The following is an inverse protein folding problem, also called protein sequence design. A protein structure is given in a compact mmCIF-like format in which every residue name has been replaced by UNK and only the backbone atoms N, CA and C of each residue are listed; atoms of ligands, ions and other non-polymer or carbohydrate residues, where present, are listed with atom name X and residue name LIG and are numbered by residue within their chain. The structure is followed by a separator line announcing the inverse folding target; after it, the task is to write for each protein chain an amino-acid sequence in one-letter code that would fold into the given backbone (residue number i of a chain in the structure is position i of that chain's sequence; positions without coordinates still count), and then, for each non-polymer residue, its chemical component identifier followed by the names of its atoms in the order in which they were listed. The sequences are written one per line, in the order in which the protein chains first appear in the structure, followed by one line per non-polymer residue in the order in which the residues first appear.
data_IF_277274245828
#
_entry.id   IF_277274245828
#
_cell.length_a   1.000
_cell.length_b   1.000
_cell.length_c   1.000
_cell.angle_alpha   90.00
_cell.angle_beta   90.00
_cell.angle_gamma   90.00
#
_symmetry.space_group_name_H-M   'P 1'
#
loop_
_entity.id
_entity.type
_entity.pdbx_description
1 polymer ?
#
# COMPACT_ATOMS: atom_id res chain seq x y z
N UNK A 1 -7.62 -0.05 -0.49
CA UNK A 1 -5.80 -1.31 -0.72
C UNK A 1 -6.46 -2.79 -0.36
N UNK A 2 -5.90 -3.76 -1.60
CA UNK A 2 -6.37 -5.11 -1.74
C UNK A 2 -4.77 -6.03 -1.63
N UNK A 3 -5.17 -7.50 -0.89
CA UNK A 3 -4.57 -7.87 -1.09
C UNK A 3 -5.02 -9.61 -1.16
N UNK A 4 -4.71 -10.19 -2.12
CA UNK A 4 -4.75 -11.35 -2.86
C UNK A 4 -4.41 -12.79 -2.25
N UNK A 5 -3.32 -12.84 -1.34
CA UNK A 5 -2.43 -14.20 -0.68
C UNK A 5 -2.39 -13.61 0.63
N UNK A 6 -2.14 -14.55 1.44
CA UNK A 6 -2.74 -15.78 1.60
C UNK A 6 -4.62 -16.12 1.75
N UNK A 7 -5.05 -14.85 1.62
CA UNK A 7 -6.46 -14.38 1.64
C UNK A 7 -6.53 -13.00 1.26
N UNK A 8 -7.96 -13.29 0.13
CA UNK A 8 -8.06 -12.25 -0.85
C UNK A 8 -8.67 -11.07 0.17
N UNK A 9 -8.14 -10.13 0.61
CA UNK A 9 -9.01 -9.10 1.53
C UNK A 9 -9.15 -7.82 1.11
N UNK A 10 -10.18 -6.88 1.22
CA UNK A 10 -10.05 -5.34 0.93
C UNK A 10 -10.34 -4.56 1.51
N UNK A 11 -9.45 -3.82 2.32
CA UNK A 11 -9.49 -2.15 2.79
C UNK A 11 -9.96 -1.01 1.87
N UNK A 12 -10.92 -0.32 2.25
CA UNK A 12 -11.46 0.86 1.59
C UNK A 12 -11.54 2.35 2.57
N UNK A 13 -10.69 3.25 2.33
CA UNK A 13 -11.10 4.17 2.77
C UNK A 13 -11.85 4.57 3.68
N UNK A 14 -13.07 4.99 2.92
CA UNK A 14 -14.22 5.32 3.22
C UNK A 14 -14.90 4.10 4.78
N UNK A 15 -14.20 3.19 4.90
CA UNK A 15 -14.46 2.15 5.98
C UNK A 15 -13.47 2.86 7.30
N UNK A 16 -12.98 4.05 6.93
CA UNK A 16 -11.88 4.54 8.13
C UNK A 16 -12.81 5.71 8.42
N UNK A 17 -14.35 5.99 8.13
CA UNK A 17 -15.36 7.08 8.55
C UNK A 17 -15.22 7.71 10.02
N UNK A 18 -15.24 7.12 10.47
CA UNK A 18 -15.26 7.30 12.37
C UNK A 18 -13.93 6.93 12.68
N UNK A 19 -12.90 6.93 12.15
CA UNK A 19 -11.43 7.04 12.71
C UNK A 19 -10.72 8.43 12.43
N UNK A 20 -10.37 8.84 14.21
CA UNK A 20 -9.96 10.27 14.62
C UNK A 20 -8.60 10.39 13.48
N UNK A 21 -8.10 9.31 13.36
CA UNK A 21 -6.45 9.41 12.94
C UNK A 21 -6.76 8.76 10.79
N UNK A 22 -7.84 9.49 10.37
CA UNK A 22 -8.32 9.07 9.29
C UNK A 22 -7.50 10.16 8.75
N UNK A 23 -6.73 10.14 7.58
CA UNK A 23 -6.48 11.15 6.17
C UNK A 23 -6.80 10.42 5.12
N UNK A 24 -6.03 11.57 3.95
CA UNK A 24 -6.45 11.14 2.23
C UNK A 24 -5.07 10.88 1.79
N UNK A 25 -4.01 10.70 2.52
CA UNK A 25 -2.58 10.33 1.90
C UNK A 25 -2.68 8.88 1.10
N UNK A 26 -3.47 9.15 -0.33
CA UNK A 26 -3.33 7.80 -1.02
C UNK A 26 -2.04 7.41 -1.84
N UNK A 27 -1.24 8.33 -2.64
CA UNK A 27 -0.69 7.91 -3.32
C UNK A 27 0.90 9.09 -3.43
N UNK A 28 1.63 8.80 -3.63
CA UNK A 28 2.98 9.32 -3.53
C UNK A 28 4.24 8.67 -4.70
N UNK A 29 4.81 9.55 -4.96
CA UNK A 29 5.66 9.04 -6.12
C UNK A 29 6.36 10.28 -6.33
N UNK A 30 7.94 9.64 -6.43
CA UNK A 30 9.21 10.32 -6.83
C UNK A 30 10.39 10.10 -7.91
N UNK A 31 11.07 9.86 -8.29
CA UNK A 31 12.20 8.98 -8.76
C UNK A 31 12.83 8.16 -8.32
N UNK A 32 12.98 8.65 -6.62
CA UNK A 32 13.22 7.31 -6.10
C UNK A 32 12.46 6.29 -5.76
N UNK A 33 11.19 6.42 -5.20
CA UNK A 33 9.88 5.69 -4.91
C UNK A 33 8.45 6.04 -5.76
N UNK A 34 7.66 4.42 -5.32
CA UNK A 34 6.40 4.67 -5.74
C UNK A 34 5.70 3.88 -4.31
N UNK A 35 4.76 4.99 -3.59
CA UNK A 35 4.13 4.92 -2.62
C UNK A 35 2.69 4.62 -2.56
N UNK A 36 1.87 3.90 -1.60
CA UNK A 36 0.74 4.22 -1.86
C UNK A 36 -0.14 4.47 0.10
N UNK A 37 -0.83 4.86 0.37
CA UNK A 37 -1.65 4.54 1.19
C UNK A 37 -0.99 5.05 2.68
N UNK A 38 -0.84 6.31 3.50
CA UNK A 38 0.09 7.22 4.09
C UNK A 38 -0.16 6.76 5.75
N UNK A 39 0.80 7.07 6.41
CA UNK A 39 0.71 7.34 8.04
C UNK A 39 0.39 5.90 9.50
N UNK A 40 1.23 5.79 9.53
CA UNK A 40 2.91 6.54 10.05
C UNK A 40 3.62 5.79 8.78
N UNK A 41 3.44 4.87 8.20
CA UNK A 41 4.16 3.94 7.16
C UNK A 41 3.61 4.53 5.81
N UNK A 42 3.55 3.69 4.85
CA UNK A 42 3.15 3.42 3.47
C UNK A 42 2.34 1.78 3.44
N UNK A 43 1.59 1.97 3.06
CA UNK A 43 0.46 0.51 2.93
C UNK A 43 1.65 -0.70 2.27
N UNK A 44 1.67 -0.17 0.82
CA UNK A 44 2.91 -0.42 0.27
C UNK A 44 3.59 0.45 -0.63
N UNK A 45 4.95 0.44 -0.41
CA UNK A 45 5.56 1.61 -1.08
C UNK A 45 7.09 0.40 -1.75
N UNK A 46 7.34 1.14 -3.22
CA UNK A 46 8.39 0.39 -4.10
C UNK A 46 9.63 1.08 -4.26
N UNK A 47 10.44 0.41 -4.61
CA UNK A 47 12.06 1.24 -4.72
C UNK A 47 11.84 1.70 -6.46
N UNK A 48 12.73 2.74 -6.65
CA UNK A 48 12.78 3.05 -8.23
C UNK A 48 13.04 1.91 -9.07
N UNK A 49 13.55 0.88 -8.64
CA UNK A 49 14.07 0.14 -9.70
C UNK A 49 13.16 -1.46 -9.69
N UNK A 50 12.13 -1.12 -8.92
CA UNK A 50 10.74 -1.60 -8.90
C UNK A 50 10.97 -3.55 -8.60
N UNK A 51 12.45 -3.29 -7.81
CA UNK A 51 13.35 -4.75 -7.23
C UNK A 51 12.70 -4.84 -5.67
N UNK A 52 13.05 -4.10 -5.27
CA UNK A 52 12.38 -4.36 -3.45
C UNK A 52 11.39 -3.19 -3.32
N UNK A 53 10.65 -3.68 -1.87
CA UNK A 53 9.68 -3.04 -1.65
C UNK A 53 9.15 -3.47 0.30
N UNK A 54 8.23 -2.72 0.40
CA UNK A 54 8.17 -2.69 2.02
C UNK A 54 6.50 -2.08 2.16
N UNK A 55 5.83 -2.95 3.09
CA UNK A 55 4.54 -2.69 3.46
C UNK A 55 4.62 -2.90 5.18
N UNK A 56 3.56 -1.84 5.15
CA UNK A 56 3.26 -0.59 6.70
C UNK A 56 2.27 -1.24 7.31
N UNK A 57 1.70 -0.48 8.71
CA UNK A 57 0.48 -0.50 8.63
C UNK A 57 0.26 1.19 7.90
N UNK A 58 -0.99 1.14 7.42
CA UNK A 58 -1.41 2.42 6.97
C UNK A 58 -2.91 2.85 7.27
N UNK A 59 -2.77 4.24 8.00
CA UNK A 59 -4.07 4.59 9.06
C UNK A 59 -5.11 4.89 7.81
N UNK A 60 -4.51 5.36 6.27
CA UNK A 60 -5.45 6.06 5.43
C UNK A 60 -6.40 4.65 4.64
N UNK A 61 -6.19 3.49 4.93
CA UNK A 61 -7.18 2.18 4.47
C UNK A 61 -7.55 1.57 5.78
N UNK A 62 -6.66 2.02 6.75
CA UNK A 62 -6.23 1.17 8.00
C UNK A 62 -6.29 -0.58 7.74
N UNK A 63 -5.20 -0.46 6.80
CA UNK A 63 -4.22 -1.93 6.30
C UNK A 63 -3.79 -2.39 6.90
N UNK A 64 -3.11 -3.17 7.41
CA UNK A 64 -1.59 -4.44 8.29
C UNK A 64 -1.02 -4.33 7.14
N UNK A 65 0.45 -4.35 7.31
CA UNK A 65 1.42 -4.91 6.51
C UNK A 65 0.56 -6.10 5.45
N UNK A 66 0.88 -5.42 4.08
CA UNK A 66 0.05 -6.51 3.25
C UNK A 66 1.03 -7.70 3.19
N UNK A 67 2.29 -7.51 2.46
CA UNK A 67 3.03 -8.67 2.22
C UNK A 67 3.25 -9.98 3.70
N UNK A 68 4.20 -10.52 3.09
CA UNK A 68 4.44 -11.56 4.62
C UNK A 68 5.48 -10.94 5.51
N UNK A 69 6.33 -10.16 5.07
CA UNK A 69 7.22 -9.21 5.74
C UNK A 69 6.96 -8.14 5.87
N UNK A 70 7.59 -6.78 6.41
CA UNK A 70 7.65 -5.87 6.25
C UNK A 70 8.52 -5.00 4.93
N UNK A 71 9.64 -5.74 4.36
CA UNK A 71 10.50 -5.79 3.51
C UNK A 71 10.19 -6.89 2.78
N UNK A 72 10.18 -6.25 1.14
CA UNK A 72 9.83 -7.67 0.41
C UNK A 72 10.32 -7.41 -1.04
N UNK A 73 11.24 -8.68 -1.66
CA UNK A 73 11.65 -8.83 -3.18
C UNK A 73 10.35 -8.63 -3.86
N UNK A 74 10.51 -8.41 -4.84
CA UNK A 74 9.48 -7.98 -6.03
C UNK A 74 9.39 -9.15 -7.68
N UNK A 75 8.81 -10.10 -7.77
CA UNK A 75 9.04 -10.83 -8.56
C UNK A 75 8.55 -10.43 -10.07
N UNK A 76 7.24 -9.67 -9.85
CA UNK A 76 6.45 -8.63 -11.03
C UNK A 76 5.85 -7.33 -10.16
N UNK A 77 5.91 -6.66 -11.07
CA UNK A 77 4.95 -5.75 -11.05
C UNK A 77 4.10 -5.48 -12.59
N UNK A 78 2.87 -5.73 -12.22
CA UNK A 78 1.48 -5.08 -13.51
C UNK A 78 0.66 -4.04 -13.50
N UNK A 79 0.53 -3.12 -14.16
CA UNK A 79 0.13 -2.09 -14.09
C UNK A 79 -0.93 -1.54 -15.64
N UNK A 80 -2.49 -1.85 -15.27
CA UNK A 80 -3.43 -2.22 -15.64
C UNK A 80 -4.25 -1.02 -16.37
N UNK A 81 -4.39 -0.56 -17.37
CA UNK A 81 -5.36 0.44 -17.91
C UNK A 81 -6.32 0.05 -17.98
N UNK A 82 -7.86 0.84 -17.88
CA UNK A 82 -8.96 0.60 -18.83
C UNK A 82 -9.13 1.65 -19.75
N UNK A 83 -9.72 0.90 -20.91
CA UNK A 83 -9.73 1.27 -22.35
C UNK A 83 -11.57 1.32 -22.46
#
# INVERSE_FOLDING_TARGET
MVRLQPNFVHWKWWQQRMNLARNDFFQFGRPECLALGGAPRYAISLDNELLRGSSGLSESFGSPCLASQEDFEIGKVELWGLV
#
